data_IF_286158817680
#
_entry.id   IF_286158817680
#
_cell.length_a   1.000
_cell.length_b   1.000
_cell.length_c   1.000
_cell.angle_alpha   90.00
_cell.angle_beta   90.00
_cell.angle_gamma   90.00
#
_symmetry.space_group_name_H-M   'P 1'
#
loop_
_entity.id
_entity.type
_entity.pdbx_description
1 polymer ?
#
# COMPACT_ATOMS: atom_id res chain seq x y z
N UNK A 1 -17.46 64.96 -0.17
CA UNK A 1 -16.87 63.83 -0.87
C UNK A 1 -15.69 63.49 -0.19
N UNK A 2 -15.20 63.76 0.75
CA UNK A 2 -13.95 62.98 1.69
C UNK A 2 -14.45 61.73 2.13
N UNK A 3 -15.91 61.87 3.05
CA UNK A 3 -16.49 61.10 3.63
C UNK A 3 -16.89 59.70 2.33
N UNK A 4 -17.27 59.78 1.09
CA UNK A 4 -17.82 59.26 0.33
C UNK A 4 -16.58 57.97 0.17
N UNK A 5 -15.39 58.91 -0.40
CA UNK A 5 -13.90 58.46 -0.63
C UNK A 5 -13.47 57.67 0.38
N UNK A 6 -13.69 57.73 1.46
CA UNK A 6 -13.15 56.81 2.84
C UNK A 6 -14.19 55.62 2.92
N UNK A 7 -15.33 55.74 2.63
CA UNK A 7 -16.29 54.30 2.67
C UNK A 7 -15.79 54.03 1.36
N UNK A 8 -15.04 54.18 0.51
CA UNK A 8 -14.77 53.39 -0.88
C UNK A 8 -13.64 52.72 -0.41
N UNK A 9 -12.49 53.37 -0.18
CA UNK A 9 -11.71 52.29 0.30
C UNK A 9 -11.80 52.02 1.08
N UNK A 10 -12.76 51.95 2.21
CA UNK A 10 -13.16 50.67 3.20
C UNK A 10 -13.72 49.74 2.50
N UNK A 11 -14.73 49.89 1.68
CA UNK A 11 -15.18 48.90 0.95
C UNK A 11 -13.95 48.05 0.27
N UNK A 12 -13.45 48.34 -0.39
CA UNK A 12 -12.57 47.83 -1.37
C UNK A 12 -11.11 47.23 0.01
N UNK A 13 -11.07 47.69 0.65
CA UNK A 13 -10.00 47.04 2.11
C UNK A 13 -10.65 45.68 2.01
N UNK A 14 -11.63 45.85 2.66
CA UNK A 14 -12.72 44.59 3.49
C UNK A 14 -12.97 43.60 1.90
N UNK A 15 -13.30 43.97 0.49
CA UNK A 15 -13.26 43.37 -0.34
C UNK A 15 -12.29 42.48 -0.77
N UNK A 16 -11.16 42.91 -0.55
CA UNK A 16 -9.34 42.69 -1.08
C UNK A 16 -8.93 41.74 -0.08
N UNK A 17 -9.16 41.76 1.63
CA UNK A 17 -9.05 40.67 2.86
C UNK A 17 -9.91 39.61 2.15
N UNK A 18 -11.09 39.51 1.68
CA UNK A 18 -12.53 38.60 1.55
C UNK A 18 -11.37 37.75 0.49
N UNK A 19 -11.51 38.18 -0.95
CA UNK A 19 -10.55 37.95 -1.80
C UNK A 19 -9.81 36.99 -1.73
N UNK A 20 -8.55 37.78 -1.06
CA UNK A 20 -7.41 37.10 -0.51
C UNK A 20 -7.49 36.08 0.46
N UNK A 21 -8.46 35.84 1.25
CA UNK A 21 -9.14 34.88 2.37
C UNK A 21 -9.70 33.57 1.37
N UNK A 22 -10.06 33.99 0.91
CA UNK A 22 -10.69 32.74 0.14
C UNK A 22 -9.98 31.84 -1.57
N UNK A 23 -8.78 33.19 -1.72
CA UNK A 23 -8.25 32.67 -2.63
C UNK A 23 -6.84 31.49 -1.61
N UNK A 24 -6.59 31.98 -0.47
CA UNK A 24 -5.31 30.80 0.06
C UNK A 24 -6.41 30.11 0.69
N UNK A 25 -7.50 30.05 1.20
CA UNK A 25 -8.15 28.70 1.76
C UNK A 25 -8.25 27.63 0.38
N UNK A 26 -8.69 28.27 -0.95
CA UNK A 26 -9.13 27.18 -2.12
C UNK A 26 -7.54 26.74 -2.38
N UNK A 27 -6.36 27.64 -2.38
CA UNK A 27 -5.53 27.02 -2.55
C UNK A 27 -4.61 26.21 -1.65
N UNK A 28 -4.93 26.22 -0.14
CA UNK A 28 -5.33 25.45 0.48
C UNK A 28 -5.83 23.63 0.47
N UNK A 29 -6.76 23.83 0.28
CA UNK A 29 -7.62 22.79 -0.16
C UNK A 29 -7.00 22.06 -1.45
N UNK A 30 -6.81 22.66 -2.54
CA UNK A 30 -6.11 22.15 -3.53
C UNK A 30 -4.70 21.39 -3.04
N UNK A 31 -3.82 22.01 -2.06
CA UNK A 31 -2.90 21.71 -1.79
C UNK A 31 -2.86 20.27 -1.01
N UNK A 32 -4.00 20.13 -0.28
CA UNK A 32 -4.44 18.93 0.50
C UNK A 32 -4.65 18.11 -0.40
N UNK A 33 -5.48 17.97 -1.17
CA UNK A 33 -5.91 16.84 -2.20
C UNK A 33 -5.04 16.65 -2.99
N UNK A 34 -3.99 17.33 -3.45
CA UNK A 34 -2.99 17.07 -4.34
C UNK A 34 -1.88 15.82 -3.28
N UNK A 35 -1.84 16.23 -1.98
CA UNK A 35 -0.96 15.63 -1.27
C UNK A 35 -1.44 14.30 -0.95
N UNK A 36 -3.11 14.13 -0.74
CA UNK A 36 -3.75 12.72 -0.61
C UNK A 36 -3.59 11.59 -1.72
N UNK A 37 -3.44 12.60 -2.56
CA UNK A 37 -3.64 11.63 -3.98
C UNK A 37 -1.94 11.27 -4.24
N UNK A 38 -1.08 12.31 -3.81
CA UNK A 38 0.34 11.56 -3.81
C UNK A 38 -0.12 10.36 -3.03
N UNK A 39 -0.21 11.01 -1.54
CA UNK A 39 0.23 9.41 -0.67
C UNK A 39 -0.82 8.58 -1.11
N UNK A 40 -1.87 8.44 -1.47
CA UNK A 40 -2.62 7.04 -1.88
C UNK A 40 -1.54 6.67 -2.85
N UNK A 41 -0.83 7.35 -3.97
CA UNK A 41 -0.54 6.30 -5.23
C UNK A 41 0.57 5.81 -4.66
N UNK A 42 1.48 6.52 -3.81
CA UNK A 42 2.69 5.86 -2.83
C UNK A 42 2.38 4.29 -2.50
N UNK A 43 1.16 4.89 -1.46
CA UNK A 43 0.83 3.40 -1.22
C UNK A 43 0.44 2.12 -1.39
N UNK A 44 -0.94 2.90 -2.82
CA UNK A 44 -0.85 1.66 -3.68
C UNK A 44 0.80 0.65 -3.99
N UNK A 45 1.72 2.02 -4.42
CA UNK A 45 2.93 1.43 -5.04
C UNK A 45 3.71 0.86 -4.11
N UNK A 46 3.73 0.87 -3.07
CA UNK A 46 4.65 0.14 -1.69
C UNK A 46 3.95 -1.28 -1.90
N UNK A 47 2.45 -1.23 -1.51
CA UNK A 47 1.61 -2.93 -1.39
C UNK A 47 2.02 -3.32 -2.84
N UNK A 48 1.73 -2.96 -4.24
CA UNK A 48 2.15 -3.56 -5.72
C UNK A 48 3.40 -4.33 -5.03
N UNK A 49 4.26 -3.38 -5.49
CA UNK A 49 6.29 -4.20 -5.04
C UNK A 49 5.99 -5.09 -3.95
N UNK A 50 5.53 -4.64 -3.27
CA UNK A 50 5.61 -5.94 -1.54
C UNK A 50 4.61 -7.00 -2.07
N UNK A 51 3.72 -6.92 -3.03
CA UNK A 51 2.59 -8.13 -3.48
C UNK A 51 3.49 -8.77 -4.44
N UNK A 52 4.51 -8.08 -5.57
CA UNK A 52 4.68 -9.14 -6.52
C UNK A 52 6.19 -9.84 -6.13
N UNK A 53 6.80 -8.81 -5.03
CA UNK A 53 7.90 -9.72 -4.34
C UNK A 53 7.55 -10.86 -3.19
N UNK A 54 6.52 -10.82 -2.48
CA UNK A 54 5.85 -12.11 -2.16
C UNK A 54 5.42 -12.95 -2.53
N UNK A 55 4.92 -12.88 -3.78
CA UNK A 55 4.58 -13.74 -5.03
C UNK A 55 5.91 -14.67 -5.33
N UNK A 56 7.04 -13.96 -5.64
CA UNK A 56 8.38 -14.79 -6.06
C UNK A 56 8.38 -15.61 -5.22
N UNK A 57 8.51 -16.62 -5.16
CA UNK A 57 8.92 -18.01 -4.24
C UNK A 57 9.62 -19.16 -5.40
N UNK A 58 10.76 -19.35 -4.89
CA UNK A 58 12.05 -20.43 -5.60
C UNK A 58 12.57 -21.40 -4.50
N UNK A 59 11.96 -22.23 -4.37
CA UNK A 59 12.36 -23.13 -2.92
C UNK A 59 13.89 -23.63 -2.97
N UNK A 60 14.62 -23.48 -4.54
CA UNK A 60 16.37 -23.46 -4.78
C UNK A 60 16.90 -22.50 -4.17
N UNK A 61 16.29 -21.16 -3.49
CA UNK A 61 16.75 -20.17 -2.76
C UNK A 61 15.76 -19.86 -2.26
N UNK A 62 15.74 -19.77 -0.86
CA UNK A 62 14.21 -18.66 -0.22
C UNK A 62 14.84 -17.00 0.35
N UNK A 63 16.38 -16.98 0.06
CA UNK A 63 17.33 -15.92 0.93
C UNK A 63 16.47 -14.58 0.76
N UNK A 64 16.49 -14.39 -0.71
CA UNK A 64 14.98 -13.59 -1.65
C UNK A 64 14.40 -12.90 -1.02
N UNK A 65 13.41 -13.90 -0.96
CA UNK A 65 11.98 -14.08 -1.00
C UNK A 65 12.06 -13.58 0.42
N UNK A 66 12.34 -14.47 1.78
CA UNK A 66 12.29 -13.87 3.12
C UNK A 66 13.55 -12.50 3.39
N UNK A 67 14.07 -12.01 2.84
CA UNK A 67 14.79 -10.47 2.43
C UNK A 67 13.16 -9.74 2.38
N UNK A 68 12.52 -9.65 1.04
CA UNK A 68 11.77 -9.25 0.53
C UNK A 68 10.25 -9.31 1.69
N UNK A 69 9.91 -10.25 2.25
CA UNK A 69 8.80 -10.07 3.30
C UNK A 69 9.21 -9.43 4.17
N UNK A 70 10.30 -8.77 4.75
CA UNK A 70 10.75 -8.51 5.99
C UNK A 70 11.45 -6.61 5.68
N UNK A 71 11.17 -6.50 4.33
CA UNK A 71 11.82 -5.20 4.09
C UNK A 71 10.02 -4.36 3.91
N UNK A 72 10.59 -3.09 4.02
CA UNK A 72 9.39 -2.20 4.85
C UNK A 72 7.95 -2.32 5.03
N UNK A 73 8.45 -3.43 5.94
CA UNK A 73 7.60 -3.78 7.19
C UNK A 73 7.60 -3.66 8.86
N UNK A 74 6.45 -3.03 9.19
CA UNK A 74 6.71 -2.98 10.81
C UNK A 74 7.32 -4.28 11.45
N UNK A 75 7.73 -3.67 12.89
CA UNK A 75 8.52 -4.83 13.67
C UNK A 75 8.17 -5.97 14.02
N UNK A 76 6.72 -6.32 14.35
CA UNK A 76 6.16 -6.95 14.71
C UNK A 76 5.90 -8.36 13.12
N UNK A 77 5.67 -7.75 11.90
CA UNK A 77 5.36 -8.54 11.06
C UNK A 77 6.52 -8.87 10.39
N UNK A 78 7.76 -7.83 10.53
CA UNK A 78 9.19 -8.79 10.51
C UNK A 78 9.41 -9.88 11.05
N UNK A 79 9.33 -10.13 12.41
CA UNK A 79 9.58 -11.12 13.64
C UNK A 79 8.86 -11.63 13.23
N UNK A 80 7.23 -11.96 13.14
CA UNK A 80 6.59 -12.95 12.55
C UNK A 80 7.28 -14.06 11.68
N UNK A 81 7.67 -13.37 10.00
CA UNK A 81 7.90 -14.03 9.12
C UNK A 81 9.70 -14.50 9.39
N UNK A 82 10.52 -14.01 10.33
CA UNK A 82 11.72 -14.88 11.21
C UNK A 82 11.58 -16.11 11.62
N UNK A 83 10.23 -15.87 12.63
CA UNK A 83 10.02 -17.21 13.45
C UNK A 83 9.56 -18.14 12.41
N UNK A 84 8.71 -17.73 11.12
CA UNK A 84 8.27 -18.96 10.51
C UNK A 84 8.99 -19.45 9.88
N UNK A 85 9.93 -18.63 9.25
CA UNK A 85 11.21 -19.33 8.46
C UNK A 85 11.66 -20.22 8.13
N UNK A 86 12.12 -20.69 9.50
CA UNK A 86 12.59 -22.55 9.00
C UNK A 86 10.95 -23.14 8.73
N UNK A 87 9.80 -22.80 9.12
CA UNK A 87 9.18 -24.50 9.08
C UNK A 87 8.38 -24.35 7.75
N UNK A 88 8.41 -22.60 7.20
CA UNK A 88 7.97 -22.40 5.49
C UNK A 88 9.04 -23.30 4.62
N UNK A 89 9.92 -22.77 5.06
CA UNK A 89 11.34 -23.72 4.20
C UNK A 89 11.48 -24.93 4.14
N UNK A 90 10.88 -25.58 5.03
CA UNK A 90 10.92 -27.23 4.92
C UNK A 90 9.48 -27.38 4.39
N UNK A 91 8.45 -27.24 4.41
CA UNK A 91 7.08 -27.11 3.67
C UNK A 91 7.18 -26.94 2.31
N UNK A 92 7.62 -25.33 1.79
CA UNK A 92 7.94 -24.99 0.62
C UNK A 92 9.12 -26.01 -0.17
N UNK A 93 9.98 -26.52 0.60
CA UNK A 93 10.99 -26.73 -0.10
C UNK A 93 10.73 -28.80 -0.63
N UNK A 94 9.97 -28.83 0.41
CA UNK A 94 9.64 -30.32 0.22
C UNK A 94 8.35 -30.46 -1.13
N UNK A 95 7.76 -29.76 -1.17
CA UNK A 95 6.99 -29.19 -2.68
C UNK A 95 7.32 -28.71 -3.66
N UNK A 96 8.73 -28.53 -3.48
CA UNK A 96 9.70 -27.78 -4.57
C UNK A 96 8.72 -26.80 -5.34
N UNK A 97 8.28 -25.71 -4.27
CA UNK A 97 7.88 -24.58 -4.83
C UNK A 97 7.94 -23.57 -5.83
N UNK A 98 7.61 -23.57 -6.68
CA UNK A 98 8.29 -22.15 -7.52
C UNK A 98 6.96 -21.21 -7.82
N UNK A 99 6.97 -19.64 -7.69
CA UNK A 99 5.72 -18.99 -8.07
C UNK A 99 6.17 -17.74 -8.55
N UNK A 100 5.29 -17.09 -9.49
CA UNK A 100 6.12 -15.98 -10.22
C UNK A 100 4.33 -15.07 -9.73
N UNK A 101 4.61 -13.63 -9.79
CA UNK A 101 3.18 -12.71 -9.90
C UNK A 101 3.71 -11.86 -10.52
N UNK A 102 2.90 -11.54 -11.05
CA UNK A 102 2.38 -10.06 -12.28
C UNK A 102 1.62 -9.26 -11.76
N UNK A 103 1.54 -7.99 -11.50
CA UNK A 103 0.96 -6.78 -11.20
C UNK A 103 -0.15 -6.68 -12.25
N UNK A 104 -1.29 -7.30 -11.80
CA UNK A 104 -2.75 -6.90 -12.90
C UNK A 104 -3.09 -5.14 -12.64
N UNK A 105 -3.25 -5.04 -10.83
CA UNK A 105 -3.73 -3.36 -10.77
C UNK A 105 -3.51 -3.63 -9.05
N UNK A 106 -4.29 -2.40 -8.68
CA UNK A 106 -3.87 -2.45 -7.32
C UNK A 106 -4.74 -0.83 -7.27
N UNK A 107 -6.08 -0.90 -6.08
CA UNK A 107 -6.67 0.41 -5.60
C UNK A 107 -6.50 0.39 -4.14
N UNK A 108 -6.78 1.18 -3.94
CA UNK A 108 -7.41 1.73 -2.23
C UNK A 108 -8.67 1.14 -1.54
N UNK A 109 -8.56 0.39 -0.97
CA UNK A 109 -10.37 0.38 -0.65
C UNK A 109 -10.86 1.12 0.40
N UNK A 110 -10.05 1.42 1.36
CA UNK A 110 -10.54 2.40 2.38
C UNK A 110 -9.23 3.18 2.52
N UNK A 111 -9.04 4.46 3.15
CA UNK A 111 -7.80 4.94 4.13
C UNK A 111 -8.92 5.81 5.35
N UNK A 112 -8.00 5.39 6.27
CA UNK A 112 -8.64 6.38 7.50
C UNK A 112 -7.35 6.63 8.55
N UNK A 113 -7.55 7.78 8.95
CA UNK A 113 -6.14 8.34 9.96
C UNK A 113 -4.65 7.96 9.50
N UNK A 114 -4.20 8.29 7.98
CA UNK A 114 -3.29 8.16 7.38
C UNK A 114 -2.87 6.57 7.21
N UNK A 115 -3.82 5.23 7.59
CA UNK A 115 -3.66 3.99 7.16
C UNK A 115 -4.15 4.25 6.09
N UNK A 116 -3.49 3.11 5.07
CA UNK A 116 -4.27 2.87 3.66
C UNK A 116 -4.57 1.31 4.07
N UNK A 117 -5.66 0.83 3.15
CA UNK A 117 -6.00 -0.32 2.85
C UNK A 117 -5.91 -0.53 1.40
N UNK A 118 -5.20 -1.36 0.75
CA UNK A 118 -4.81 -1.36 -0.19
C UNK A 118 -5.09 -2.79 -0.92
N UNK A 119 -6.11 -3.38 -1.80
CA UNK A 119 -6.09 -4.11 -2.91
C UNK A 119 -5.26 -4.34 -3.92
N UNK A 120 -4.59 -5.62 -3.61
CA UNK A 120 -3.30 -5.80 -5.04
C UNK A 120 -4.16 -7.01 -5.85
N UNK A 121 -4.19 -6.81 -7.07
CA UNK A 121 -4.52 -8.24 -7.81
C UNK A 121 -3.54 -8.66 -8.72
N UNK A 122 -3.00 -9.80 -8.73
CA UNK A 122 -1.63 -10.52 -9.20
C UNK A 122 -2.36 -11.42 -9.85
N UNK A 123 -1.98 -11.86 -11.00
CA UNK A 123 -1.88 -13.17 -11.98
C UNK A 123 -0.63 -14.00 -11.81
N UNK A 124 -0.38 -15.00 -10.72
CA UNK A 124 0.42 -15.87 -10.50
C UNK A 124 0.50 -17.39 -10.88
N UNK A 125 1.70 -17.56 -11.43
CA UNK A 125 2.36 -18.55 -12.05
C UNK A 125 2.91 -19.50 -10.57
N UNK A 126 2.40 -21.03 -10.81
CA UNK A 126 3.01 -21.34 -9.34
C UNK A 126 3.26 -23.01 -10.25
N UNK A 127 4.45 -23.89 -9.97
CA UNK A 127 4.49 -24.97 -10.07
C UNK A 127 5.08 -26.07 -8.63
N UNK A 128 5.03 -26.77 -8.69
CA UNK A 128 5.49 -27.72 -7.49
C UNK A 128 5.20 -28.94 -8.05
N UNK A 129 5.96 -30.17 -7.24
CA UNK A 129 6.13 -31.15 -7.46
C UNK A 129 4.61 -32.06 -7.95
N UNK A 130 3.34 -31.58 -7.48
CA UNK A 130 1.96 -32.77 -8.03
C UNK A 130 1.61 -31.57 -9.36
N UNK A 131 2.37 -30.31 -10.05
CA UNK A 131 1.78 -29.48 -11.16
C UNK A 131 3.26 -29.07 -11.57
N UNK A 132 3.74 -29.88 -12.12
CA UNK A 132 5.21 -29.64 -12.63
C UNK A 132 4.70 -28.36 -13.82
N UNK A 133 4.05 -29.09 -14.88
CA UNK A 133 3.80 -27.70 -16.25
C UNK A 133 2.84 -26.68 -15.29
N UNK A 134 3.04 -26.20 -14.07
CA UNK A 134 2.41 -24.76 -13.58
C UNK A 134 1.11 -24.64 -13.75
N UNK A 135 0.38 -24.18 -13.03
CA UNK A 135 -1.08 -23.65 -12.77
C UNK A 135 -1.07 -22.06 -12.63
N UNK A 136 -2.11 -21.08 -13.41
CA UNK A 136 -1.81 -19.76 -13.43
C UNK A 136 -3.45 -19.63 -12.93
N UNK A 137 -3.32 -18.66 -11.70
CA UNK A 137 -4.16 -18.24 -11.15
C UNK A 137 -4.38 -16.71 -10.87
N UNK A 138 -5.53 -15.99 -10.64
CA UNK A 138 -5.45 -14.39 -10.40
C UNK A 138 -5.99 -14.59 -9.08
N UNK A 139 -4.83 -13.63 -8.18
CA UNK A 139 -5.02 -13.49 -6.61
C UNK A 139 -4.80 -12.07 -6.54
N UNK A 140 -5.94 -12.30 -5.17
CA UNK A 140 -5.90 -10.75 -4.48
C UNK A 140 -5.18 -10.80 -2.94
N UNK A 141 -4.35 -9.63 -3.38
CA UNK A 141 -3.40 -9.86 -1.92
C UNK A 141 -3.95 -8.06 -0.90
N UNK A 142 -4.16 -8.05 0.20
CA UNK A 142 -5.30 -7.23 0.88
C UNK A 142 -4.05 -6.56 1.46
N UNK A 143 -3.34 -5.84 1.60
CA UNK A 143 -2.06 -4.99 2.23
C UNK A 143 -2.70 -3.79 2.66
N UNK A 144 -2.33 -3.66 4.35
CA UNK A 144 -2.43 -2.32 5.44
C UNK A 144 -0.83 -1.70 4.95
N UNK A 145 -0.90 -0.16 5.06
CA UNK A 145 0.04 0.60 4.80
C UNK A 145 -0.11 1.87 5.80
N UNK A 146 0.81 1.65 6.51
CA UNK A 146 1.16 2.74 7.89
C UNK A 146 1.76 4.30 6.80
N UNK A 147 0.39 5.51 6.60
CA UNK A 147 1.56 6.64 5.70
C UNK A 147 2.36 7.63 7.10
N UNK A 148 2.48 7.24 8.19
CA UNK A 148 2.84 7.80 8.88
C UNK A 148 4.52 7.51 8.91
N UNK A 149 5.05 5.99 8.40
CA UNK A 149 6.83 5.69 8.71
C UNK A 149 6.43 4.76 7.17
N UNK A 150 5.48 4.98 6.71
CA UNK A 150 5.63 4.35 5.04
C UNK A 150 6.01 2.88 5.20
N UNK A 151 5.29 1.64 5.99
CA UNK A 151 5.29 0.80 6.70
C UNK A 151 4.19 -0.10 6.44
N UNK A 152 4.20 -1.35 5.73
CA UNK A 152 3.52 -2.76 5.99
C UNK A 152 3.12 -2.96 6.84
N UNK A 153 2.45 -3.07 7.52
CA UNK A 153 1.93 -3.45 8.95
C UNK A 153 1.40 -4.92 8.87
N UNK A 154 -0.03 -4.80 8.11
CA UNK A 154 -0.68 -6.14 7.84
C UNK A 154 -0.84 -6.83 6.62
N UNK A 155 -1.29 -7.94 6.15
CA UNK A 155 -1.06 -8.65 4.81
C UNK A 155 -1.87 -9.80 4.82
N UNK A 156 -2.77 -9.87 6.60
CA UNK A 156 -3.21 -11.26 7.19
C UNK A 156 -4.60 -11.48 5.93
N UNK A 157 -5.54 -10.24 5.68
CA UNK A 157 -6.53 -10.84 4.48
C UNK A 157 -5.93 -11.55 3.18
N UNK A 158 -4.89 -11.83 3.24
CA UNK A 158 -3.86 -12.72 2.02
C UNK A 158 -3.69 -14.34 2.71
N UNK A 159 -3.15 -14.06 3.81
CA UNK A 159 -3.28 -15.06 4.95
C UNK A 159 -3.73 -15.31 6.31
N UNK A 160 -5.41 -15.43 6.07
CA UNK A 160 -6.29 -15.57 7.73
C UNK A 160 -5.41 -16.92 7.48
N UNK A 161 -5.00 -17.77 8.90
CA UNK A 161 -5.08 -19.00 8.96
C UNK A 161 -6.58 -19.27 9.50
N UNK A 162 -7.16 -19.99 9.11
CA UNK A 162 -8.67 -20.14 9.31
C UNK A 162 -8.45 -20.97 10.38
N UNK A 163 -8.84 -20.76 11.89
CA UNK A 163 -9.39 -21.02 12.71
C UNK A 163 -9.59 -22.60 12.86
N UNK A 164 -8.63 -23.67 12.76
CA UNK A 164 -9.45 -25.24 13.19
C UNK A 164 -10.25 -25.06 14.33
N UNK A 165 -10.91 -26.37 14.11
CA UNK A 165 -11.97 -26.61 14.72
C UNK A 165 -11.05 -27.48 15.91
#
# INVERSE_FOLDING_TARGET
MAAMIVAVILALAVATGAFGWQAHQRGAELDALRARSADEAHARQLASDYAVAAARIDYRNFDPWFAALRSHVNQPLAQQFQTSEPALRDLLGQLQWVSTGTLVGSDIATHNDGTYHVQVFLDVTTSNVQSPDGVKTTALYPITVDGKNWQITDISGGISPLPGK
#
